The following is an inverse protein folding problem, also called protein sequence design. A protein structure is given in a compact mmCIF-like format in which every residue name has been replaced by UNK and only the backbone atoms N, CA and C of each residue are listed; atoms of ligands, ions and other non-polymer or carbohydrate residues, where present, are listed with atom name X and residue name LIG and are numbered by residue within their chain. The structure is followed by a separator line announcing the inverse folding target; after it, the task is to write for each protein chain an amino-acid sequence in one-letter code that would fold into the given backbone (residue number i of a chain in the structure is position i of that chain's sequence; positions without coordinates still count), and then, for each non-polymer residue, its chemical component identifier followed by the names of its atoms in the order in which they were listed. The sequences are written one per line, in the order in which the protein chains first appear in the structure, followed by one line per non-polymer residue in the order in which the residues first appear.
data_IF_593654593853
#
_entry.id   IF_593654593853
#
_cell.length_a   1.000
_cell.length_b   1.000
_cell.length_c   1.000
_cell.angle_alpha   90.00
_cell.angle_beta   90.00
_cell.angle_gamma   90.00
#
_symmetry.space_group_name_H-M   'P 1'
#
loop_
_entity.id
_entity.type
_entity.pdbx_description
1 polymer ?
#
# COMPACT_ATOMS: atom_id res chain seq x y z
N UNK A 1 7.76 -22.91 -21.94
CA UNK A 1 6.98 -22.06 -22.76
C UNK A 1 6.10 -21.66 -21.40
N UNK A 2 5.92 -20.41 -21.21
CA UNK A 2 5.08 -20.22 -20.06
C UNK A 2 3.78 -18.79 -20.86
N UNK A 3 2.66 -19.21 -20.76
CA UNK A 3 1.79 -18.79 -21.46
C UNK A 3 0.89 -18.09 -20.30
N UNK A 4 0.98 -16.50 -20.38
CA UNK A 4 0.32 -15.86 -19.13
C UNK A 4 -0.99 -15.52 -19.71
N UNK A 5 -1.89 -15.82 -19.32
CA UNK A 5 -3.64 -15.69 -19.51
C UNK A 5 -4.17 -14.74 -18.70
N UNK A 6 -4.31 -13.51 -19.05
CA UNK A 6 -4.77 -11.97 -18.18
C UNK A 6 -6.00 -11.78 -18.25
N UNK A 7 -6.99 -12.09 -17.45
CA UNK A 7 -8.09 -12.16 -17.52
C UNK A 7 -8.36 -10.26 -16.84
N UNK A 8 -9.09 -9.59 -17.13
CA UNK A 8 -9.08 -8.14 -16.84
C UNK A 8 -10.34 -7.87 -16.29
N UNK A 9 -11.39 -8.39 -16.29
CA UNK A 9 -12.88 -8.16 -16.06
C UNK A 9 -14.00 -9.49 -15.18
N UNK A 10 -14.23 -8.77 -13.99
CA UNK A 10 -14.84 -9.95 -13.17
C UNK A 10 -16.58 -10.24 -13.98
N UNK A 11 -16.90 -9.21 -14.16
CA UNK A 11 -18.66 -8.71 -13.72
C UNK A 11 -19.50 -9.52 -15.42
N UNK A 12 -18.56 -9.84 -16.15
CA UNK A 12 -19.30 -10.50 -17.34
C UNK A 12 -19.32 -12.01 -17.45
N UNK A 13 -19.77 -12.90 -16.66
CA UNK A 13 -19.88 -13.84 -16.54
C UNK A 13 -21.42 -14.46 -16.23
N UNK A 14 -22.09 -14.52 -17.12
CA UNK A 14 -23.31 -15.12 -16.87
C UNK A 14 -23.75 -16.63 -16.18
N UNK A 15 -24.53 -16.46 -15.48
CA UNK A 15 -24.80 -18.24 -14.60
C UNK A 15 -24.16 -17.69 -13.29
N UNK A 16 -24.74 -17.60 -12.09
CA UNK A 16 -24.28 -17.03 -10.83
C UNK A 16 -25.36 -17.72 -9.80
N UNK A 17 -24.86 -19.19 -9.08
CA UNK A 17 -25.29 -19.42 -7.70
C UNK A 17 -23.78 -19.42 -7.16
N UNK A 18 -22.83 -18.81 -7.50
CA UNK A 18 -21.53 -18.12 -6.89
C UNK A 18 -20.88 -17.71 -8.06
N UNK A 19 -20.60 -16.21 -6.90
CA UNK A 19 -19.53 -14.86 -7.85
C UNK A 19 -18.35 -15.06 -7.28
N UNK A 20 -17.82 -16.57 -8.24
CA UNK A 20 -16.25 -17.00 -8.15
C UNK A 20 -15.68 -16.97 -9.73
N UNK A 21 -14.28 -17.13 -10.01
CA UNK A 21 -13.44 -17.41 -10.57
C UNK A 21 -13.49 -19.08 -11.09
N UNK A 22 -13.97 -19.47 -12.01
CA UNK A 22 -13.40 -20.76 -12.10
C UNK A 22 -13.08 -21.23 -13.35
N UNK A 23 -11.56 -21.40 -13.08
CA UNK A 23 -11.29 -21.91 -14.63
C UNK A 23 -10.56 -23.16 -14.51
N UNK A 24 -10.61 -24.28 -15.91
CA UNK A 24 -9.83 -25.02 -15.90
C UNK A 24 -8.59 -25.19 -16.52
N UNK A 25 -7.38 -25.73 -16.49
CA UNK A 25 -5.94 -25.27 -16.98
C UNK A 25 -5.73 -26.85 -17.43
N UNK A 26 -5.92 -26.71 -18.70
CA UNK A 26 -5.11 -28.54 -19.43
C UNK A 26 -3.11 -28.06 -19.53
N UNK A 27 -2.66 -29.01 -18.91
CA UNK A 27 -1.41 -28.92 -18.71
C UNK A 27 -1.05 -30.04 -19.00
N UNK A 28 0.08 -29.67 -20.38
CA UNK A 28 -0.08 -31.59 -20.85
C UNK A 28 1.54 -32.01 -20.01
N UNK A 29 1.51 -32.80 -19.28
CA UNK A 29 2.22 -33.48 -18.58
C UNK A 29 3.49 -33.82 -19.47
N UNK A 30 3.07 -34.59 -20.09
CA UNK A 30 4.08 -34.97 -21.36
C UNK A 30 4.76 -34.53 -22.37
N UNK A 31 4.45 -32.89 -22.60
CA UNK A 31 5.19 -31.58 -22.89
C UNK A 31 6.33 -31.16 -21.61
N UNK A 32 6.72 -31.87 -20.56
CA UNK A 32 7.64 -31.74 -19.53
C UNK A 32 8.73 -32.03 -19.59
N UNK A 33 9.83 -31.38 -19.32
CA UNK A 33 11.36 -32.04 -19.49
C UNK A 33 11.32 -33.21 -18.32
N UNK A 34 12.03 -34.22 -18.39
CA UNK A 34 12.45 -35.24 -17.53
C UNK A 34 12.94 -35.05 -16.02
N UNK A 35 13.42 -34.26 -15.86
CA UNK A 35 14.21 -33.19 -14.88
C UNK A 35 12.92 -32.19 -13.65
N UNK A 36 11.92 -31.94 -14.37
CA UNK A 36 10.75 -31.29 -13.55
C UNK A 36 10.33 -32.11 -12.59
N UNK A 37 10.28 -31.59 -11.33
CA UNK A 37 9.75 -31.71 -10.30
C UNK A 37 8.32 -32.02 -10.02
N UNK A 38 8.00 -31.15 -10.68
CA UNK A 38 6.15 -31.10 -10.61
C UNK A 38 5.82 -30.49 -11.52
N UNK A 39 4.34 -30.71 -11.97
CA UNK A 39 3.64 -30.61 -12.61
C UNK A 39 2.10 -30.11 -11.75
N UNK A 40 1.61 -28.76 -12.52
CA UNK A 40 0.76 -27.95 -12.15
C UNK A 40 0.90 -26.07 -12.90
N UNK A 41 0.05 -25.68 -12.24
CA UNK A 41 0.06 -23.50 -12.49
C UNK A 41 0.04 -23.27 -11.44
N UNK A 42 1.05 -21.82 -11.84
CA UNK A 42 1.14 -21.13 -10.70
C UNK A 42 0.09 -19.69 -11.42
N UNK A 43 -0.53 -19.64 -10.07
CA UNK A 43 -1.50 -18.11 -9.78
C UNK A 43 -1.38 -17.35 -8.89
N UNK A 44 -1.04 -15.87 -9.44
CA UNK A 44 -0.45 -14.49 -8.96
C UNK A 44 -1.97 -14.24 -8.71
N UNK A 45 -2.40 -13.27 -7.57
CA UNK A 45 -3.20 -12.20 -7.41
C UNK A 45 -3.12 -10.94 -6.93
N UNK A 46 -3.34 -9.98 -7.95
CA UNK A 46 -2.81 -8.19 -7.61
C UNK A 46 -4.07 -7.46 -7.70
N UNK A 47 -3.58 -6.27 -7.34
CA UNK A 47 -4.41 -4.98 -7.67
C UNK A 47 -4.22 -5.10 -9.53
N UNK A 48 -5.16 -4.11 -9.85
CA UNK A 48 -5.21 -3.62 -11.30
C UNK A 48 -4.01 -2.59 -11.60
N UNK A 49 -3.60 -2.08 -10.54
CA UNK A 49 -2.80 -1.42 -10.95
C UNK A 49 -1.10 -1.81 -10.25
N UNK A 50 -1.18 -2.99 -10.25
CA UNK A 50 0.42 -3.48 -9.65
C UNK A 50 1.06 -4.58 -11.17
N UNK A 51 1.99 -4.66 -11.29
CA UNK A 51 2.21 -5.88 -12.21
C UNK A 51 2.51 -7.01 -11.39
N UNK A 52 1.81 -8.47 -12.00
CA UNK A 52 2.02 -9.69 -11.45
C UNK A 52 3.74 -10.05 -11.01
N UNK A 53 3.83 -10.76 -9.87
CA UNK A 53 5.77 -10.90 -10.40
C UNK A 53 5.16 -12.38 -9.85
N UNK A 54 4.77 -13.63 -10.48
CA UNK A 54 4.27 -15.07 -10.01
C UNK A 54 5.77 -15.79 -9.85
N UNK A 55 6.91 -15.56 -10.00
CA UNK A 55 8.12 -16.20 -9.77
C UNK A 55 8.40 -15.50 -8.39
N UNK A 56 7.79 -15.00 -7.67
CA UNK A 56 8.04 -14.85 -6.52
C UNK A 56 6.66 -14.37 -5.42
N UNK A 57 5.76 -14.21 -5.91
CA UNK A 57 4.20 -14.44 -5.23
C UNK A 57 3.54 -14.87 -5.93
N UNK A 58 3.63 -16.47 -5.60
CA UNK A 58 2.36 -17.16 -6.43
C UNK A 58 1.95 -18.28 -5.52
N UNK A 59 0.81 -19.04 -5.96
CA UNK A 59 0.03 -20.31 -5.51
C UNK A 59 -0.09 -21.12 -6.62
N UNK A 60 0.60 -22.60 -6.19
CA UNK A 60 0.83 -23.71 -7.43
C UNK A 60 -0.72 -24.23 -6.47
N UNK A 61 -1.23 -24.83 -8.06
CA UNK A 61 -2.35 -25.94 -8.23
C UNK A 61 -1.87 -26.45 -9.26
N UNK A 62 -1.99 -27.64 -8.09
CA UNK A 62 -1.48 -29.16 -8.59
C UNK A 62 -2.76 -29.74 -9.73
N UNK A 63 -2.50 -30.27 -10.72
CA UNK A 63 -3.41 -31.16 -11.79
C UNK A 63 -3.47 -32.51 -10.93
N UNK A 64 -4.98 -32.72 -11.23
CA UNK A 64 -5.79 -33.92 -10.77
C UNK A 64 -6.58 -33.47 -9.47
N UNK A 65 -6.43 -32.05 -8.73
CA UNK A 65 -7.39 -31.30 -7.89
C UNK A 65 -8.07 -30.20 -8.57
N UNK A 66 -9.18 -29.81 -7.42
CA UNK A 66 -9.61 -28.55 -7.48
C UNK A 66 -8.88 -27.55 -6.41
N UNK A 67 -8.25 -26.36 -7.02
CA UNK A 67 -7.83 -25.58 -5.83
C UNK A 67 -8.41 -24.75 -5.94
N UNK A 68 -9.25 -24.30 -4.32
CA UNK A 68 -10.13 -23.18 -4.11
C UNK A 68 -9.33 -21.87 -3.28
N UNK A 69 -9.52 -21.07 -3.99
CA UNK A 69 -8.70 -19.77 -3.53
C UNK A 69 -9.77 -19.12 -2.57
N UNK A 70 -9.86 -18.88 -1.47
CA UNK A 70 -10.52 -17.74 -0.63
C UNK A 70 -9.69 -16.26 -0.61
N UNK A 71 -10.77 -14.99 -1.45
CA UNK A 71 -9.34 -14.37 -1.14
C UNK A 71 -10.25 -13.25 -0.25
N UNK A 72 -9.23 -12.68 0.50
CA UNK A 72 -10.00 -11.63 1.48
C UNK A 72 -8.95 -10.23 1.48
N UNK A 73 -9.92 -9.25 1.41
CA UNK A 73 -9.27 -7.80 1.17
C UNK A 73 -9.01 -6.68 2.34
N UNK A 74 -7.78 -6.95 2.22
CA UNK A 74 -6.78 -5.91 3.82
C UNK A 74 -6.66 -4.64 3.22
N UNK A 75 -7.27 -3.85 3.39
CA UNK A 75 -6.92 -2.34 3.14
C UNK A 75 -5.76 -1.69 4.31
N UNK A 76 -4.66 -1.31 4.30
CA UNK A 76 -3.92 -0.40 5.44
C UNK A 76 -3.72 0.85 5.13
N UNK A 77 -4.25 1.32 5.95
CA UNK A 77 -3.94 3.20 5.74
C UNK A 77 -3.20 3.18 7.05
N UNK A 78 -2.15 4.02 6.94
CA UNK A 78 -1.33 4.82 7.83
C UNK A 78 -1.93 6.33 8.14
N UNK A 79 -2.70 6.84 8.37
CA UNK A 79 -3.11 8.14 8.90
C UNK A 79 -1.93 9.06 9.30
N UNK A 80 -1.78 9.53 8.14
CA UNK A 80 -0.71 10.84 8.54
C UNK A 80 -1.04 12.52 8.81
N UNK A 81 -1.36 12.82 9.53
CA UNK A 81 -1.27 13.93 9.82
C UNK A 81 -0.68 14.79 11.03
N UNK A 82 0.54 15.14 10.64
CA UNK A 82 1.41 16.25 11.43
C UNK A 82 2.08 16.88 10.25
N UNK A 83 1.78 17.64 9.66
CA UNK A 83 2.06 19.14 9.36
C UNK A 83 3.74 19.71 9.01
N UNK A 84 4.47 18.56 8.38
CA UNK A 84 5.32 18.48 7.79
C UNK A 84 6.22 17.36 6.83
N UNK A 85 4.23 16.88 6.25
CA UNK A 85 4.62 15.88 4.76
C UNK A 85 3.97 16.49 3.43
N UNK A 86 3.14 17.52 4.01
CA UNK A 86 2.67 18.54 2.11
C UNK A 86 3.56 19.30 1.44
N UNK A 87 4.80 18.46 1.50
CA UNK A 87 6.12 18.95 0.05
C UNK A 87 6.87 17.63 0.10
N UNK A 88 6.12 15.83 0.04
CA UNK A 88 6.61 14.88 -0.36
C UNK A 88 5.71 14.49 -1.25
N UNK A 89 4.62 14.82 -1.76
CA UNK A 89 4.20 14.24 -3.07
C UNK A 89 5.20 14.48 -4.15
N UNK A 90 6.54 15.66 -3.96
CA UNK A 90 6.82 15.98 -5.42
C UNK A 90 8.36 15.56 -4.81
N UNK A 91 8.74 14.47 -4.78
CA UNK A 91 10.32 13.85 -4.39
C UNK A 91 10.29 12.55 -5.00
N UNK A 92 9.45 11.90 -5.85
CA UNK A 92 9.92 10.97 -6.74
C UNK A 92 10.68 11.51 -7.80
N UNK A 93 11.63 11.92 -7.63
CA UNK A 93 12.50 12.09 -8.50
C UNK A 93 14.12 12.47 -7.24
N UNK A 94 14.93 11.30 -8.30
CA UNK A 94 16.34 11.12 -7.67
C UNK A 94 16.71 10.56 -6.95
N UNK A 95 16.45 8.94 -6.81
CA UNK A 95 18.33 8.13 -6.82
C UNK A 95 19.07 8.46 -7.38
N UNK A 96 19.99 9.41 -6.93
CA UNK A 96 21.15 9.72 -8.15
C UNK A 96 22.24 8.96 -7.92
N UNK A 97 21.84 7.72 -8.63
CA UNK A 97 23.21 6.50 -9.40
C UNK A 97 24.48 7.25 -9.78
N UNK A 98 25.36 7.07 -9.40
CA UNK A 98 26.66 8.16 -10.07
C UNK A 98 26.34 7.42 -11.42
N UNK A 99 26.96 8.33 -12.14
CA UNK A 99 27.25 8.31 -13.71
C UNK A 99 28.99 7.56 -14.00
N UNK A 100 28.95 7.31 -14.86
CA UNK A 100 30.13 6.47 -15.68
C UNK A 100 31.27 7.08 -15.13
N UNK A 101 32.75 7.03 -14.48
CA UNK A 101 32.61 5.41 -14.94
C UNK A 101 32.14 4.57 -13.58
N UNK A 102 31.64 4.64 -12.97
CA UNK A 102 30.22 3.91 -11.65
C UNK A 102 29.57 3.54 -11.85
N UNK A 103 28.89 3.71 -12.97
CA UNK A 103 27.56 3.22 -13.11
C UNK A 103 26.76 3.89 -14.41
N UNK A 104 25.89 2.56 -15.18
CA UNK A 104 25.22 2.98 -16.22
C UNK A 104 23.97 3.67 -16.15
N UNK A 105 23.63 4.33 -15.48
CA UNK A 105 22.05 5.01 -15.49
C UNK A 105 21.41 5.33 -16.43
N UNK A 106 20.26 5.55 -16.43
CA UNK A 106 19.88 6.38 -17.68
C UNK A 106 18.53 7.29 -16.65
N UNK A 107 19.10 8.57 -16.96
CA UNK A 107 18.97 9.55 -16.21
C UNK A 107 16.65 9.79 -16.45
N UNK A 108 16.30 9.46 -17.53
CA UNK A 108 14.60 9.12 -17.46
C UNK A 108 14.07 7.95 -17.27
N UNK A 109 14.55 6.79 -16.39
CA UNK A 109 14.01 5.45 -16.32
C UNK A 109 13.42 5.38 -17.72
N UNK A 110 12.99 5.47 -18.80
CA UNK A 110 12.00 4.77 -20.19
C UNK A 110 12.79 4.98 -20.89
N UNK A 111 13.94 4.27 -21.94
CA UNK A 111 13.75 4.82 -22.93
C UNK A 111 12.69 4.39 -24.28
N UNK A 112 13.12 4.78 -25.31
CA UNK A 112 11.62 4.45 -26.07
C UNK A 112 11.42 3.01 -26.54
N UNK A 113 12.78 2.17 -26.74
CA UNK A 113 12.52 0.77 -26.15
C UNK A 113 12.11 -0.16 -24.96
N UNK A 114 11.61 0.65 -23.92
CA UNK A 114 10.77 0.09 -22.71
C UNK A 114 9.81 -0.79 -23.04
N UNK A 115 9.57 -2.01 -22.22
CA UNK A 115 8.43 -3.24 -23.09
C UNK A 115 7.61 -3.28 -22.36
N UNK A 116 6.97 -2.14 -21.18
CA UNK A 116 6.06 -2.20 -20.24
C UNK A 116 5.53 -0.97 -20.08
N UNK A 117 4.90 -0.33 -21.31
CA UNK A 117 4.39 1.03 -21.25
C UNK A 117 3.50 1.30 -19.88
N UNK A 118 3.45 2.07 -18.66
CA UNK A 118 2.53 3.19 -17.85
C UNK A 118 2.10 2.42 -16.50
N UNK A 119 3.21 2.05 -16.39
CA UNK A 119 3.45 1.05 -14.93
C UNK A 119 4.15 1.39 -14.08
N UNK A 120 4.21 1.43 -12.74
CA UNK A 120 5.29 1.59 -11.44
C UNK A 120 6.11 0.74 -11.30
N UNK A 121 7.15 0.17 -11.43
CA UNK A 121 8.22 -0.63 -11.44
C UNK A 121 8.76 -0.39 -9.90
N UNK A 122 8.73 -1.40 -9.05
CA UNK A 122 9.51 -1.75 -7.64
C UNK A 122 10.28 -2.84 -8.01
N UNK A 123 12.14 -2.49 -8.70
CA UNK A 123 13.03 -3.56 -8.02
C UNK A 123 13.38 -3.81 -6.60
N UNK A 124 13.31 -4.48 -5.95
CA UNK A 124 13.96 -4.48 -4.72
C UNK A 124 15.09 -4.15 -5.12
N UNK A 125 15.15 -2.41 -4.59
CA UNK A 125 16.66 -1.94 -4.26
C UNK A 125 17.21 -1.22 -3.51
N UNK A 126 17.53 -2.12 -2.65
CA UNK A 126 18.54 -1.93 -1.57
C UNK A 126 17.69 -1.34 -0.45
N UNK A 127 17.83 -2.46 0.67
CA UNK A 127 17.17 -2.24 1.96
C UNK A 127 17.26 -1.28 2.52
N UNK A 128 17.88 -0.11 3.05
CA UNK A 128 17.96 0.83 3.01
C UNK A 128 17.50 2.34 3.10
N UNK A 129 16.32 2.03 1.80
CA UNK A 129 15.58 3.07 1.31
C UNK A 129 14.31 3.40 0.47
N UNK A 130 14.12 1.83 1.24
CA UNK A 130 12.23 1.30 0.76
C UNK A 130 11.43 1.84 1.98
N UNK A 131 10.39 2.77 1.69
CA UNK A 131 9.61 3.54 2.45
C UNK A 131 8.34 2.87 2.24
N UNK A 132 7.52 2.24 3.08
CA UNK A 132 6.61 1.99 2.49
C UNK A 132 5.33 2.14 2.16
N UNK A 133 4.06 2.22 1.74
CA UNK A 133 3.18 2.99 0.89
C UNK A 133 2.00 3.09 2.02
N UNK A 134 1.46 4.51 2.46
CA UNK A 134 0.41 4.89 3.17
C UNK A 134 -0.81 4.29 3.05
N UNK A 135 -0.86 3.60 1.88
CA UNK A 135 -2.26 2.95 1.36
C UNK A 135 -1.57 1.67 0.76
N UNK A 136 -1.94 0.91 1.47
CA UNK A 136 -1.94 -0.42 0.68
C UNK A 136 -2.83 -1.36 0.57
N UNK A 137 -3.05 -2.10 -0.56
CA UNK A 137 -4.60 -3.18 -0.66
C UNK A 137 -4.02 -4.60 -0.63
N UNK A 138 -3.84 -5.38 0.59
CA UNK A 138 -2.99 -6.48 0.66
C UNK A 138 -4.22 -7.28 0.13
N UNK A 139 -4.07 -8.91 -0.14
CA UNK A 139 -5.10 -9.71 -0.59
C UNK A 139 -4.75 -10.95 0.29
N UNK A 140 -5.02 -11.21 1.26
CA UNK A 140 -4.53 -12.31 1.74
C UNK A 140 -5.47 -13.18 1.48
N UNK A 141 -4.92 -14.66 1.22
CA UNK A 141 -5.44 -15.90 0.41
C UNK A 141 -5.58 -16.85 1.41
N UNK A 142 -6.65 -17.86 1.90
CA UNK A 142 -6.87 -19.19 1.88
C UNK A 142 -7.23 -20.04 1.20
N UNK A 143 -6.23 -21.21 1.20
CA UNK A 143 -6.22 -22.51 0.33
C UNK A 143 -6.99 -23.29 1.17
N UNK A 144 -7.59 -24.08 -0.04
CA UNK A 144 -7.66 -25.31 0.00
C UNK A 144 -7.92 -26.42 -1.39
N UNK A 145 -7.82 -27.65 -1.16
CA UNK A 145 -7.64 -28.52 -2.17
C UNK A 145 -9.03 -29.87 -2.33
N UNK A 146 -9.54 -30.54 -3.29
CA UNK A 146 -10.09 -31.65 -3.42
C UNK A 146 -10.05 -32.11 -4.58
N UNK A 147 -9.88 -33.17 -4.30
CA UNK A 147 -9.81 -34.57 -5.90
C UNK A 147 -10.94 -33.88 -6.65
N UNK A 148 -10.43 -33.96 -8.20
CA UNK A 148 -10.81 -33.62 -8.82
C UNK A 148 -10.28 -34.22 -10.52
N UNK A 149 -11.26 -34.93 -11.19
CA UNK A 149 -12.67 -35.29 -11.26
C UNK A 149 -13.37 -36.58 -10.17
N UNK A 150 -14.12 -36.50 -9.96
CA UNK A 150 -14.73 -37.27 -8.66
C UNK A 150 -15.50 -38.53 -10.06
N UNK A 151 -15.49 -39.86 -9.88
CA UNK A 151 -15.72 -40.78 -10.73
C UNK A 151 -16.70 -40.80 -10.75
N UNK A 152 -17.88 -40.33 -10.17
CA UNK A 152 -19.02 -40.19 -10.32
C UNK A 152 -19.69 -39.22 -11.62
N UNK A 153 -18.95 -38.66 -11.97
CA UNK A 153 -18.92 -37.25 -12.58
C UNK A 153 -18.61 -37.72 -14.30
N UNK A 154 -19.76 -37.95 -14.80
CA UNK A 154 -19.47 -37.47 -16.61
C UNK A 154 -19.10 -36.20 -17.44
N UNK A 155 -17.71 -36.02 -17.59
CA UNK A 155 -17.09 -34.83 -17.92
C UNK A 155 -17.72 -35.00 -19.05
N UNK A 156 -18.37 -33.96 -19.85
CA UNK A 156 -18.92 -33.54 -20.99
C UNK A 156 -18.22 -32.20 -21.33
N UNK A 157 -17.14 -31.73 -20.34
CA UNK A 157 -16.40 -30.53 -20.75
C UNK A 157 -14.82 -31.13 -21.47
N UNK A 158 -14.94 -31.19 -23.02
CA UNK A 158 -14.07 -31.39 -23.55
C UNK A 158 -14.06 -32.09 -24.16
N UNK A 159 -13.02 -32.18 -25.78
CA UNK A 159 -12.98 -33.13 -27.13
C UNK A 159 -12.36 -34.10 -26.47
N UNK A 160 -13.08 -35.19 -25.83
CA UNK A 160 -12.28 -36.69 -25.04
C UNK A 160 -13.34 -37.71 -25.87
N UNK A 161 -12.99 -38.13 -26.83
CA UNK A 161 -13.73 -39.24 -27.63
C UNK A 161 -13.56 -40.68 -27.23
N UNK A 162 -12.85 -40.75 -26.39
CA UNK A 162 -12.50 -41.81 -25.64
C UNK A 162 -13.64 -42.43 -24.31
N UNK A 163 -13.20 -43.56 -24.12
CA UNK A 163 -14.06 -43.92 -22.93
C UNK A 163 -13.70 -43.57 -21.65
N UNK A 164 -14.65 -43.11 -20.51
CA UNK A 164 -14.98 -41.91 -19.52
C UNK A 164 -14.08 -42.30 -18.48
N UNK A 165 -13.35 -43.31 -18.63
CA UNK A 165 -12.37 -43.97 -17.95
C UNK A 165 -10.82 -43.49 -18.03
N UNK A 166 -10.84 -43.68 -19.22
CA UNK A 166 -9.16 -43.11 -19.59
C UNK A 166 -9.27 -41.30 -19.69
N UNK A 167 -10.46 -41.13 -20.08
CA UNK A 167 -10.61 -39.48 -19.69
C UNK A 167 -10.21 -38.66 -18.67
N UNK A 168 -10.93 -39.66 -17.30
CA UNK A 168 -10.81 -39.42 -16.19
C UNK A 168 -9.38 -39.69 -15.46
N UNK A 169 -8.18 -40.31 -16.16
CA UNK A 169 -6.98 -40.45 -16.11
C UNK A 169 -6.35 -39.54 -16.89
N UNK A 170 -6.53 -39.20 -17.81
CA UNK A 170 -6.30 -38.38 -18.60
C UNK A 170 -6.48 -36.60 -17.79
N UNK A 171 -7.35 -36.31 -17.28
CA UNK A 171 -8.00 -35.01 -16.46
C UNK A 171 -6.94 -34.98 -15.22
N UNK A 172 -7.02 -36.24 -14.52
CA UNK A 172 -6.13 -36.33 -13.21
C UNK A 172 -5.00 -35.57 -13.47
N UNK A 173 -4.49 -36.30 -14.45
CA UNK A 173 -3.17 -36.26 -15.14
C UNK A 173 -2.57 -34.72 -15.29
N UNK A 174 -3.32 -34.43 -16.32
CA UNK A 174 -3.34 -33.02 -16.70
C UNK A 174 -3.89 -31.67 -16.89
N UNK A 175 -5.11 -32.06 -16.43
CA UNK A 175 -6.13 -30.54 -16.54
C UNK A 175 -5.93 -30.47 -14.29
N UNK A 176 -5.85 -28.97 -14.37
CA UNK A 176 -5.89 -28.45 -12.81
C UNK A 176 -6.90 -27.29 -13.09
N UNK A 177 -7.63 -28.11 -11.71
CA UNK A 177 -9.24 -26.88 -11.82
C UNK A 177 -8.90 -25.62 -10.50
N UNK A 178 -9.02 -24.28 -11.24
CA UNK A 178 -8.75 -23.08 -10.42
C UNK A 178 -10.26 -22.78 -9.96
N UNK A 179 -10.76 -22.37 -8.58
CA UNK A 179 -11.46 -21.24 -7.82
C UNK A 179 -11.20 -20.62 -7.29
N UNK A 180 -11.39 -19.22 -7.73
CA UNK A 180 -10.81 -18.00 -6.73
C UNK A 180 -12.36 -17.32 -6.58
N UNK A 181 -12.16 -17.20 -5.20
CA UNK A 181 -13.81 -16.66 -4.45
C UNK A 181 -13.31 -15.73 -3.35
N UNK A 182 -14.31 -14.88 -2.80
CA UNK A 182 -14.25 -13.59 -1.70
C UNK A 182 -14.79 -14.65 -0.89
N UNK A 183 -13.76 -14.86 -0.07
CA UNK A 183 -14.29 -15.63 1.86
C UNK A 183 -15.18 -14.60 2.16
N UNK A 184 -15.50 -13.87 2.04
CA UNK A 184 -16.45 -12.56 2.84
C UNK A 184 -16.47 -11.09 2.24
N UNK A 185 -17.79 -10.88 1.86
CA UNK A 185 -17.79 -9.51 1.16
C UNK A 185 -17.73 -8.00 1.96
N UNK A 186 -16.98 -8.33 2.86
CA UNK A 186 -15.86 -7.29 3.78
C UNK A 186 -14.63 -7.04 3.76
N UNK A 187 -14.49 -5.82 3.58
CA UNK A 187 -12.93 -5.58 3.78
C UNK A 187 -12.22 -5.16 5.10
N UNK A 188 -11.38 -5.77 5.62
CA UNK A 188 -10.38 -5.52 7.01
C UNK A 188 -10.24 -3.82 6.67
N UNK A 189 -10.02 -2.61 7.50
CA UNK A 189 -9.53 -1.30 7.35
C UNK A 189 -8.36 -1.81 8.51
N UNK A 190 -7.28 -1.89 8.13
CA UNK A 190 -6.04 -1.21 9.30
C UNK A 190 -5.62 -0.22 9.16
N UNK A 191 -5.95 0.38 10.02
CA UNK A 191 -6.02 2.31 10.12
C UNK A 191 -5.07 2.58 11.12
N UNK A 192 -3.96 3.20 10.80
CA UNK A 192 -3.05 3.58 12.15
C UNK A 192 -2.92 5.24 12.32
N UNK A 193 -3.30 5.69 13.91
CA UNK A 193 -3.64 7.12 13.90
C UNK A 193 -2.66 7.33 14.83
N UNK A 194 -2.20 8.63 14.72
CA UNK A 194 -1.22 9.17 15.72
C UNK A 194 -1.95 9.12 17.55
N UNK A 195 -1.00 8.53 18.52
CA UNK A 195 -0.90 8.15 19.51
C UNK A 195 -1.58 9.24 20.11
N UNK A 196 -0.70 10.56 19.59
CA UNK A 196 -0.90 12.08 20.73
C UNK A 196 -0.74 13.21 19.77
N UNK A 197 -1.77 13.45 19.75
CA UNK A 197 -2.37 15.23 18.83
C UNK A 197 -2.01 16.23 19.46
N UNK A 198 -1.61 16.63 18.49
CA UNK A 198 -1.70 18.54 19.55
C UNK A 198 -2.84 19.23 20.40
N UNK A 199 -3.96 18.39 20.28
CA UNK A 199 -5.09 18.67 21.06
C UNK A 199 -4.79 18.54 22.36
N UNK A 200 -4.45 17.09 22.50
CA UNK A 200 -4.08 16.28 23.96
C UNK A 200 -2.43 17.24 24.80
N UNK A 201 -1.65 17.37 23.47
CA UNK A 201 -0.48 17.59 24.21
C UNK A 201 -1.27 19.56 24.92
N UNK A 202 -1.74 19.88 24.25
CA UNK A 202 -2.47 21.39 24.60
C UNK A 202 -3.34 20.79 25.86
N UNK A 203 -4.23 19.80 25.99
CA UNK A 203 -5.12 19.40 27.13
C UNK A 203 -3.96 19.40 28.40
N UNK A 204 -2.85 18.27 27.86
CA UNK A 204 -1.96 18.04 29.56
C UNK A 204 -1.26 18.74 29.84
N UNK A 205 -0.59 19.97 28.99
CA UNK A 205 0.26 20.75 29.34
C UNK A 205 -0.73 21.94 29.86
N UNK A 206 -1.89 22.26 29.86
CA UNK A 206 -2.93 23.25 29.95
C UNK A 206 -2.83 23.03 31.35
N UNK A 207 -3.91 21.49 31.20
CA UNK A 207 -3.71 21.16 32.84
C UNK A 207 -3.11 20.61 33.46
N UNK A 208 -1.43 20.06 33.61
CA UNK A 208 -0.63 19.87 34.39
C UNK A 208 0.02 21.94 34.74
N UNK A 209 -0.62 23.09 34.42
CA UNK A 209 -0.54 24.35 34.33
C UNK A 209 -1.11 24.90 35.31
N UNK A 210 -2.37 24.65 34.92
CA UNK A 210 -3.34 24.83 35.47
C UNK A 210 -3.65 24.17 36.84
N UNK A 211 -3.40 23.05 37.10
CA UNK A 211 -3.23 22.02 38.62
C UNK A 211 -2.03 22.82 39.51
N UNK A 212 -1.40 22.90 39.40
CA UNK A 212 -0.18 23.00 40.24
C UNK A 212 0.29 24.58 40.21
N UNK A 213 0.11 25.69 39.44
CA UNK A 213 0.26 27.14 39.01
C UNK A 213 -1.01 27.92 39.00
N UNK A 214 -1.94 27.51 39.11
CA UNK A 214 -3.85 27.80 38.92
C UNK A 214 -3.15 28.76 37.69
N UNK A 215 -2.66 28.78 36.94
CA UNK A 215 -2.21 29.59 35.46
C UNK A 215 -3.37 29.22 34.13
N UNK A 216 -3.77 29.99 33.74
CA UNK A 216 -4.79 30.16 32.93
C UNK A 216 -4.53 31.20 31.84
N UNK A 217 -5.37 30.61 30.56
CA UNK A 217 -5.02 32.02 29.53
C UNK A 217 -5.59 33.00 29.66
N UNK A 218 -6.23 33.60 30.57
CA UNK A 218 -6.96 34.95 31.10
C UNK A 218 -5.74 35.66 31.74
N UNK A 219 -4.74 34.47 32.75
CA UNK A 219 -4.03 35.13 33.42
C UNK A 219 -2.21 35.33 32.92
N UNK A 220 -2.46 34.55 31.38
CA UNK A 220 -1.14 34.96 29.96
C UNK A 220 -1.61 36.05 30.22
N UNK A 221 -3.07 36.45 29.39
CA UNK A 221 -3.25 37.59 28.52
C UNK A 221 -2.72 39.10 29.54
N UNK A 222 -3.27 38.40 31.02
CA UNK A 222 -3.47 39.78 31.98
C UNK A 222 -1.63 40.23 32.44
N UNK A 223 -0.99 39.19 32.12
CA UNK A 223 0.09 39.34 32.27
C UNK A 223 1.15 40.30 30.82
N UNK A 224 0.66 39.95 29.72
CA UNK A 224 1.22 40.42 28.70
C UNK A 224 0.88 42.21 28.85
N UNK A 225 -0.51 42.68 29.06
CA UNK A 225 -1.15 43.68 29.11
C UNK A 225 -0.41 44.50 30.10
N UNK A 226 -0.13 43.89 31.49
CA UNK A 226 0.99 44.60 32.22
C UNK A 226 1.89 44.85 31.73
N UNK A 227 2.91 44.25 31.50
CA UNK A 227 3.98 44.16 30.37
C UNK A 227 4.04 45.43 29.31
N UNK A 228 3.19 45.71 28.65
CA UNK A 228 3.03 46.56 27.52
C UNK A 228 2.52 47.89 28.47
N UNK A 229 2.10 47.97 29.39
CA UNK A 229 1.73 48.83 30.32
C UNK A 229 2.42 49.47 31.22
N UNK A 230 3.48 48.41 31.25
CA UNK A 230 4.88 49.19 32.02
C UNK A 230 5.85 49.07 31.21
N UNK A 231 6.06 49.24 29.69
CA UNK A 231 6.74 49.53 28.75
C UNK A 231 6.29 50.70 28.07
N UNK A 232 4.82 50.98 27.73
CA UNK A 232 4.60 52.51 27.82
C UNK A 232 5.03 53.59 28.99
N UNK A 233 4.76 52.96 30.54
CA UNK A 233 5.20 54.23 31.58
C UNK A 233 6.52 54.30 31.28
N UNK A 234 7.45 53.41 31.40
CA UNK A 234 8.95 53.64 30.97
C UNK A 234 9.67 54.61 29.67
N UNK A 235 8.56 54.25 28.42
CA UNK A 235 8.48 55.41 27.38
C UNK A 235 8.43 56.54 27.86
N UNK A 236 7.01 56.79 28.50
CA UNK A 236 6.83 58.26 28.52
C UNK A 236 7.52 59.04 29.61
N UNK A 237 8.10 57.86 30.57
CA UNK A 237 8.88 58.48 32.21
C UNK A 237 10.27 59.03 31.20
N UNK A 238 11.35 58.18 30.41
CA UNK A 238 12.48 58.51 29.22
C UNK A 238 12.12 59.56 28.78
N UNK A 239 10.89 60.06 27.85
CA UNK A 239 10.55 61.02 26.65
C UNK A 239 10.08 61.67 27.96
N UNK A 240 9.49 62.09 29.44
CA UNK A 240 9.62 63.08 29.77
C UNK A 240 10.91 63.70 30.38
N UNK A 241 12.07 63.36 30.60
CA UNK A 241 13.20 63.28 31.41
C UNK A 241 14.01 63.45 30.35
N UNK A 242 13.44 63.58 28.87
CA UNK A 242 14.62 63.83 27.80
C UNK A 242 14.38 65.02 27.34
N UNK A 243 12.54 65.47 27.41
CA UNK A 243 11.99 66.76 27.27
C UNK A 243 12.29 67.91 28.48
N UNK A 244 12.76 67.47 29.68
CA UNK A 244 13.26 68.69 30.16
C UNK A 244 14.54 68.91 30.55
N UNK A 245 15.45 67.82 30.16
CA UNK A 245 16.77 68.24 29.79
C UNK A 245 16.89 69.23 28.42
N UNK A 246 15.92 68.83 27.64
CA UNK A 246 16.38 69.56 26.52
C UNK A 246 15.69 71.32 26.66
N UNK A 247 15.02 71.48 27.71
CA UNK A 247 14.35 72.55 28.07
C UNK A 247 15.30 73.50 28.72
N UNK A 248 16.11 72.84 29.62
CA UNK A 248 17.18 73.33 30.45
C UNK A 248 18.10 73.78 29.79
N UNK A 249 19.06 73.06 28.89
CA UNK A 249 19.67 73.12 27.91
C UNK A 249 19.75 74.49 27.04
N UNK A 250 18.04 74.65 26.96
CA UNK A 250 17.79 76.01 26.03
C UNK A 250 17.60 76.83 26.48
N UNK A 251 17.81 76.99 27.52
CA UNK A 251 17.69 78.10 28.73
C UNK A 251 18.85 79.11 29.73
N UNK A 252 20.44 77.87 29.63
CA UNK A 252 21.68 77.96 29.34
C UNK A 252 22.01 78.77 28.10
N UNK A 253 21.57 79.50 27.03
CA UNK A 253 22.32 79.79 25.85
C UNK A 253 21.27 81.15 25.37
#
# INVERSE_FOLDING_TARGET
MASALYLRNWQDVLYVVRKCLRVMLFVNASDYLPTSEAVGVRLTIHDKDEFPFPDTFSYSAPTGYISSFGMRMVLVTVSQFSSYREMKKLLIEKMSRLPAPYGDCIADGATSSYIYKGYAYSTEALYLRCQQPCKQTIYTMSYSEAIWPSQSLNITLGTCEEEPEICNEQYKENAAMLEVFYEALNFETLTESEAYGVVKLLADFGGQLGLWSGVSFMTCCEFVCLVCELLYMIIQYHYKKYKVKKLTTKNDL
#
